data_IF_424797969158
#
_entry.id   IF_424797969158
#
_cell.length_a   1.000
_cell.length_b   1.000
_cell.length_c   1.000
_cell.angle_alpha   90.00
_cell.angle_beta   90.00
_cell.angle_gamma   90.00
#
_symmetry.space_group_name_H-M   'P 1'
#
loop_
_entity.id
_entity.type
_entity.pdbx_description
1 polymer ?
#
# COMPACT_ATOMS: atom_id res chain seq x y z
N UNK A 1 -6.76 17.49 -9.40
CA UNK A 1 -7.31 16.49 -9.87
C UNK A 1 -6.81 15.64 -11.01
N UNK A 2 -6.12 14.55 -10.84
CA UNK A 2 -6.14 13.70 -12.20
C UNK A 2 -6.91 13.53 -12.71
N UNK A 3 -8.16 13.14 -12.79
CA UNK A 3 -9.53 12.96 -13.56
C UNK A 3 -9.71 14.09 -14.37
N UNK A 4 -9.81 15.52 -13.86
CA UNK A 4 -10.02 16.95 -14.17
C UNK A 4 -8.61 16.74 -15.43
N UNK A 5 -7.28 16.78 -14.65
CA UNK A 5 -6.94 17.11 -16.02
C UNK A 5 -6.68 15.99 -17.25
N UNK A 6 -6.85 14.92 -16.97
CA UNK A 6 -6.70 13.87 -18.04
C UNK A 6 -8.42 14.46 -18.62
N UNK A 7 -9.22 15.02 -18.19
CA UNK A 7 -10.48 15.32 -18.87
C UNK A 7 -9.73 16.22 -19.99
N UNK A 8 -9.18 17.68 -19.30
CA UNK A 8 -8.46 18.97 -20.60
C UNK A 8 -7.69 17.88 -21.45
N UNK A 9 -6.99 17.24 -20.93
CA UNK A 9 -6.03 16.92 -22.00
C UNK A 9 -6.54 15.81 -23.22
N UNK A 10 -7.58 15.17 -22.76
CA UNK A 10 -8.45 14.62 -23.72
C UNK A 10 -9.66 15.15 -24.85
N UNK A 11 -9.55 16.51 -24.48
CA UNK A 11 -10.58 17.42 -25.07
C UNK A 11 -9.78 18.29 -26.24
N UNK A 12 -8.87 18.70 -25.52
CA UNK A 12 -7.89 19.41 -26.36
C UNK A 12 -7.05 18.21 -27.32
N UNK A 13 -6.49 16.85 -27.16
CA UNK A 13 -6.71 15.76 -28.17
C UNK A 13 -7.70 15.98 -29.36
N UNK A 14 -8.77 15.56 -28.90
CA UNK A 14 -9.98 15.61 -29.64
C UNK A 14 -10.12 17.04 -30.56
N UNK A 15 -9.99 17.78 -30.29
CA UNK A 15 -9.75 19.47 -30.62
C UNK A 15 -9.01 19.49 -32.05
N UNK A 16 -7.69 18.48 -31.70
CA UNK A 16 -6.73 18.54 -32.77
C UNK A 16 -6.81 17.54 -33.29
N UNK A 17 -7.45 16.62 -33.42
CA UNK A 17 -7.90 15.54 -34.59
C UNK A 17 -8.61 15.45 -35.60
N UNK A 18 -8.06 15.63 -36.76
CA UNK A 18 -8.69 15.61 -38.30
C UNK A 18 -8.66 14.28 -38.34
N UNK A 19 -10.43 13.81 -38.67
CA UNK A 19 -10.59 12.74 -39.76
C UNK A 19 -10.12 12.68 -41.29
N UNK A 20 -9.74 13.62 -41.87
CA UNK A 20 -9.37 13.42 -43.14
C UNK A 20 -7.78 13.47 -43.21
N UNK A 21 -7.20 13.19 -42.22
CA UNK A 21 -5.98 12.58 -41.84
C UNK A 21 -5.56 11.12 -41.88
N UNK A 22 -4.34 10.55 -41.76
CA UNK A 22 -4.58 9.64 -40.68
C UNK A 22 -4.13 9.22 -39.64
N UNK A 23 -5.74 8.77 -38.77
CA UNK A 23 -5.41 8.89 -37.38
C UNK A 23 -4.77 8.04 -36.70
N UNK A 24 -3.79 7.21 -37.33
CA UNK A 24 -3.10 6.58 -36.91
C UNK A 24 -1.14 7.07 -35.94
N UNK A 25 -1.54 8.12 -37.21
CA UNK A 25 0.19 8.89 -37.42
C UNK A 25 -0.30 10.25 -36.36
N UNK A 26 -1.27 10.35 -36.61
CA UNK A 26 -2.03 11.64 -35.25
C UNK A 26 -1.99 11.48 -33.95
N UNK A 27 -2.59 9.90 -33.41
CA UNK A 27 -2.80 9.89 -32.15
C UNK A 27 -1.19 9.22 -31.42
N UNK A 28 -0.68 8.38 -32.32
CA UNK A 28 1.25 8.15 -31.69
C UNK A 28 1.76 10.02 -31.79
N UNK A 29 1.33 10.85 -32.44
CA UNK A 29 2.25 11.83 -32.44
C UNK A 29 1.62 12.49 -31.09
N UNK A 30 -0.09 12.81 -31.12
CA UNK A 30 -0.80 13.88 -29.74
C UNK A 30 -0.20 12.64 -28.54
N UNK A 31 -0.12 11.69 -28.62
CA UNK A 31 -0.05 10.71 -27.11
C UNK A 31 0.97 11.12 -26.08
N UNK A 32 2.21 11.45 -26.69
CA UNK A 32 2.95 12.45 -25.94
C UNK A 32 2.92 13.23 -24.85
N UNK A 33 2.36 14.28 -26.00
CA UNK A 33 1.64 15.73 -25.62
C UNK A 33 0.71 15.42 -25.01
N UNK A 34 -0.49 14.60 -24.56
CA UNK A 34 -1.90 14.58 -23.97
C UNK A 34 -1.83 14.66 -22.54
N UNK A 35 -0.97 13.97 -22.14
CA UNK A 35 -0.63 14.28 -20.24
C UNK A 35 0.98 13.76 -19.95
N UNK A 36 1.34 12.56 -20.06
CA UNK A 36 3.14 12.20 -19.93
C UNK A 36 2.88 10.73 -20.79
N UNK A 37 4.30 10.69 -21.02
CA UNK A 37 5.09 9.12 -21.68
C UNK A 37 4.09 7.62 -21.53
N UNK A 38 2.98 7.72 -20.02
CA UNK A 38 2.52 6.69 -19.77
C UNK A 38 0.80 6.32 -20.41
N UNK A 39 1.05 7.41 -21.07
CA UNK A 39 -0.40 7.38 -21.26
C UNK A 39 -0.76 6.26 -22.47
N UNK A 40 -1.99 6.07 -22.53
CA UNK A 40 -2.45 5.71 -23.99
C UNK A 40 -3.39 6.18 -24.26
N UNK A 41 -3.53 6.43 -25.44
CA UNK A 41 -4.48 6.90 -26.54
C UNK A 41 -5.56 6.40 -27.12
N UNK A 42 -6.46 6.16 -27.76
CA UNK A 42 -7.30 5.71 -28.24
C UNK A 42 -8.39 6.26 -29.00
N UNK A 43 -8.69 6.00 -30.42
CA UNK A 43 -10.31 6.54 -30.67
C UNK A 43 -11.12 5.62 -31.32
N UNK A 44 -11.74 5.52 -30.85
CA UNK A 44 -13.08 4.41 -30.91
C UNK A 44 -14.17 5.02 -31.86
N UNK A 45 -15.04 4.32 -32.95
CA UNK A 45 -16.00 4.72 -33.04
C UNK A 45 -17.21 4.43 -32.12
N UNK A 46 -18.32 4.63 -32.74
CA UNK A 46 -19.89 4.56 -31.90
C UNK A 46 -20.05 2.86 -32.12
N UNK A 47 -19.70 1.90 -32.58
CA UNK A 47 -20.05 0.73 -32.97
C UNK A 47 -18.85 -0.01 -31.66
N UNK A 48 -18.09 0.75 -31.34
CA UNK A 48 -17.31 0.17 -30.57
C UNK A 48 -15.74 -0.77 -30.83
N UNK A 49 -15.63 -0.27 -32.34
CA UNK A 49 -14.49 -0.42 -32.84
C UNK A 49 -12.95 0.68 -32.63
N UNK A 50 -12.10 -0.03 -32.70
CA UNK A 50 -10.84 1.31 -32.22
C UNK A 50 -10.23 1.17 -33.87
N UNK A 51 -10.43 2.50 -34.14
CA UNK A 51 -10.17 3.23 -35.38
C UNK A 51 -8.28 3.48 -35.25
N UNK A 52 -7.75 4.06 -33.76
CA UNK A 52 -6.45 4.29 -33.88
C UNK A 52 -5.94 4.15 -32.21
N UNK A 53 -4.89 3.40 -32.45
CA UNK A 53 -4.38 3.42 -30.85
C UNK A 53 -2.97 3.45 -30.64
N UNK A 54 -2.39 3.94 -29.82
CA UNK A 54 -1.14 4.23 -29.69
C UNK A 54 -0.14 3.27 -28.82
N UNK A 55 -0.96 2.49 -28.24
CA UNK A 55 -0.38 1.39 -27.86
C UNK A 55 -0.47 -0.36 -28.32
N UNK A 56 -0.61 0.06 -29.41
CA UNK A 56 -1.33 -1.62 -30.06
C UNK A 56 -1.26 -1.60 -31.56
N UNK A 57 -0.46 -2.07 -32.35
CA UNK A 57 -0.93 -2.67 -34.09
C UNK A 57 -1.93 -3.74 -33.94
N UNK A 58 -2.27 -4.08 -33.08
CA UNK A 58 -3.06 -5.38 -32.95
C UNK A 58 -4.26 -4.98 -32.22
N UNK A 59 -5.22 -4.61 -32.77
CA UNK A 59 -6.49 -4.10 -32.07
C UNK A 59 -8.07 -5.03 -32.38
N UNK A 60 -7.91 -5.70 -31.55
CA UNK A 60 -8.83 -7.13 -32.06
C UNK A 60 -10.18 -6.88 -30.72
N UNK A 61 -10.60 -6.04 -30.18
CA UNK A 61 -11.30 -6.09 -28.98
C UNK A 61 -12.20 -5.23 -29.11
N UNK A 62 -13.53 -5.66 -29.43
CA UNK A 62 -14.49 -3.78 -29.44
C UNK A 62 -14.65 -3.49 -28.17
N UNK A 63 -15.08 -2.48 -28.19
CA UNK A 63 -14.94 -1.50 -26.80
C UNK A 63 -16.18 -0.67 -26.22
N UNK A 64 -17.47 -1.20 -27.10
CA UNK A 64 -18.85 -0.92 -27.03
C UNK A 64 -19.16 -1.20 -25.67
N UNK A 65 -18.66 -2.34 -24.77
CA UNK A 65 -19.14 -2.36 -23.32
C UNK A 65 -18.85 -1.66 -22.59
N UNK A 66 -17.22 -1.34 -22.64
CA UNK A 66 -16.60 -0.52 -21.56
C UNK A 66 -17.52 0.66 -20.83
N UNK A 67 -17.22 0.89 -19.33
CA UNK A 67 -18.01 1.53 -18.98
C UNK A 67 -17.97 3.34 -19.42
N UNK A 68 -16.57 3.66 -19.51
CA UNK A 68 -16.05 5.02 -19.76
C UNK A 68 -16.36 5.13 -21.29
N UNK A 69 -16.93 4.20 -22.12
CA UNK A 69 -17.28 4.27 -23.79
C UNK A 69 -18.74 4.37 -23.57
N UNK A 70 -19.50 3.99 -22.88
CA UNK A 70 -21.06 3.81 -22.57
C UNK A 70 -21.23 4.54 -21.93
N UNK A 71 -20.71 5.15 -20.77
CA UNK A 71 -21.14 6.80 -20.73
C UNK A 71 -20.88 7.80 -21.14
N UNK A 72 -19.63 7.97 -21.88
CA UNK A 72 -19.43 8.52 -23.01
C UNK A 72 -20.29 8.79 -24.24
N UNK A 73 -20.55 8.23 -24.65
CA UNK A 73 -21.70 7.86 -25.40
C UNK A 73 -22.69 8.36 -24.88
N UNK A 74 -23.34 8.47 -23.84
CA UNK A 74 -24.69 8.73 -23.25
C UNK A 74 -24.41 10.51 -22.55
N UNK A 75 -23.54 10.47 -22.17
CA UNK A 75 -23.30 12.11 -21.30
C UNK A 75 -22.49 12.64 -22.08
N UNK A 76 -22.00 12.22 -23.41
CA UNK A 76 -20.74 12.74 -23.60
C UNK A 76 -19.21 13.06 -23.35
N UNK A 77 -19.12 12.43 -21.88
CA UNK A 77 -18.06 12.07 -21.05
C UNK A 77 -18.02 11.00 -20.27
N UNK A 78 -17.10 9.88 -20.04
CA UNK A 78 -16.82 9.03 -19.32
C UNK A 78 -15.73 8.69 -18.50
N UNK A 79 -15.93 8.03 -17.57
CA UNK A 79 -14.89 7.70 -16.87
C UNK A 79 -15.15 6.18 -16.05
N UNK A 80 -13.86 5.70 -16.25
CA UNK A 80 -13.62 4.72 -15.50
C UNK A 80 -12.33 4.07 -14.92
N UNK A 81 -12.63 3.09 -13.88
CA UNK A 81 -11.30 2.50 -13.38
C UNK A 81 -11.34 1.35 -13.15
N UNK A 82 -9.93 0.53 -13.80
CA UNK A 82 -10.44 -0.99 -13.42
C UNK A 82 -8.92 -1.53 -13.74
N UNK A 83 -8.57 -2.77 -13.43
CA UNK A 83 -7.16 -3.18 -13.84
C UNK A 83 -7.49 -3.82 -15.23
N UNK A 84 -6.25 -3.52 -15.94
CA UNK A 84 -5.53 -3.84 -17.02
C UNK A 84 -5.07 -4.83 -17.10
N UNK A 85 -5.58 -6.00 -18.12
CA UNK A 85 -4.73 -7.14 -18.35
C UNK A 85 -3.61 -7.00 -19.30
N UNK A 86 -3.59 -6.28 -20.09
CA UNK A 86 -2.70 -6.03 -20.89
C UNK A 86 -1.44 -5.06 -20.00
N UNK A 87 -1.85 -4.32 -19.69
CA UNK A 87 -0.68 -3.39 -18.46
C UNK A 87 -0.33 -3.99 -17.55
N UNK A 88 -1.19 -5.10 -17.05
CA UNK A 88 -1.05 -5.64 -15.40
C UNK A 88 -1.11 -4.74 -14.21
N UNK A 89 -1.75 -3.53 -14.19
CA UNK A 89 -1.76 -2.26 -13.66
C UNK A 89 -3.19 -1.88 -13.48
N UNK A 90 -3.91 -1.25 -12.60
CA UNK A 90 -5.03 -0.24 -12.54
C UNK A 90 -4.46 0.87 -13.21
N UNK A 91 -5.83 0.72 -14.07
CA UNK A 91 -5.88 2.37 -14.95
C UNK A 91 -7.01 3.11 -14.95
N UNK A 92 -7.01 4.09 -14.63
CA UNK A 92 -8.01 5.24 -14.94
C UNK A 92 -8.13 5.92 -16.24
N UNK A 93 -9.56 5.38 -16.85
CA UNK A 93 -9.33 5.69 -18.22
C UNK A 93 -10.42 6.68 -18.27
N UNK A 94 -10.40 8.04 -19.31
CA UNK A 94 -11.46 9.18 -19.80
C UNK A 94 -11.61 9.14 -21.06
N UNK A 95 -12.56 9.35 -21.58
CA UNK A 95 -13.56 9.18 -22.54
C UNK A 95 -14.35 10.30 -23.11
N UNK A 96 -13.88 11.05 -24.39
CA UNK A 96 -15.10 12.29 -24.22
C UNK A 96 -15.53 11.57 -25.94
N UNK A 97 -17.45 12.08 -26.22
CA UNK A 97 -17.71 11.75 -27.68
C UNK A 97 -17.58 12.88 -28.12
N UNK A 98 -17.17 13.03 -29.19
CA UNK A 98 -17.25 14.08 -29.96
C UNK A 98 -17.29 13.78 -31.79
N UNK A 99 -17.93 14.42 -32.34
CA UNK A 99 -17.78 14.06 -34.07
C UNK A 99 -18.14 13.03 -34.59
N UNK A 100 -18.83 12.35 -33.57
CA UNK A 100 -19.08 10.86 -34.31
C UNK A 100 -18.04 9.76 -33.47
N UNK A 101 -17.36 9.81 -33.21
CA UNK A 101 -16.19 9.03 -32.33
C UNK A 101 -15.65 9.13 -31.01
N UNK A 102 -15.18 8.72 -30.28
CA UNK A 102 -15.11 8.60 -29.03
C UNK A 102 -12.98 8.82 -28.86
N UNK A 103 -13.04 10.10 -28.23
CA UNK A 103 -11.54 10.18 -27.55
C UNK A 103 -11.28 9.23 -26.88
N UNK A 104 -10.47 8.05 -25.78
CA UNK A 104 -9.78 7.54 -24.62
C UNK A 104 -8.77 8.12 -24.37
N UNK A 105 -8.14 8.24 -23.60
CA UNK A 105 -7.32 8.60 -22.82
C UNK A 105 -7.24 7.31 -21.40
N UNK A 106 -6.18 6.81 -20.95
CA UNK A 106 -5.69 6.00 -20.75
C UNK A 106 -4.37 5.68 -19.65
N UNK A 107 -4.46 6.04 -17.93
CA UNK A 107 -3.35 6.02 -17.46
C UNK A 107 -2.90 5.30 -16.04
N UNK A 108 -1.93 4.65 -15.99
CA UNK A 108 -2.17 4.20 -15.24
C UNK A 108 -2.33 5.01 -13.49
N UNK A 109 -3.02 4.13 -12.82
CA UNK A 109 -3.76 4.97 -11.42
C UNK A 109 -2.99 3.87 -10.56
N UNK A 110 -2.14 4.86 -9.86
CA UNK A 110 -1.66 3.65 -8.39
C UNK A 110 -2.76 4.44 -7.32
N UNK A 111 -3.52 3.25 -7.33
CA UNK A 111 -4.13 3.89 -5.88
C UNK A 111 -3.67 3.80 -4.44
N UNK A 112 -4.32 4.89 -3.63
CA UNK A 112 -3.09 4.87 -2.21
C UNK A 112 -2.79 2.95 -1.85
N UNK A 113 -3.75 2.15 -2.26
CA UNK A 113 -4.25 1.10 -2.02
C UNK A 113 -2.76 0.18 -2.88
N UNK A 114 -2.56 0.16 -3.77
CA UNK A 114 -1.86 -0.60 -4.27
C UNK A 114 -0.26 -0.60 -3.77
N UNK A 115 0.04 0.29 -3.03
CA UNK A 115 1.60 0.21 -2.33
C UNK A 115 1.08 -0.23 -0.93
N UNK A 116 -0.03 -0.82 -0.46
CA UNK A 116 0.36 -1.17 0.73
C UNK A 116 0.78 -2.28 1.09
N UNK A 117 0.44 -3.48 0.51
CA UNK A 117 1.77 -4.68 0.92
C UNK A 117 3.35 -4.07 0.64
N UNK A 118 3.61 -3.32 0.05
CA UNK A 118 4.83 -3.22 -0.02
C UNK A 118 5.29 -2.15 1.32
N UNK A 119 4.59 -1.72 2.14
CA UNK A 119 4.29 -1.17 3.43
C UNK A 119 4.33 -2.27 4.48
N UNK A 120 2.99 -2.96 4.65
CA UNK A 120 2.85 -3.84 5.13
C UNK A 120 3.79 -5.05 5.54
N UNK A 121 4.04 -5.68 4.51
CA UNK A 121 5.28 -6.33 4.80
C UNK A 121 6.61 -6.01 5.74
N UNK A 122 6.92 -5.02 5.79
CA UNK A 122 8.48 -4.52 6.64
C UNK A 122 7.66 -4.39 8.10
N UNK A 123 5.92 -3.34 7.98
CA UNK A 123 5.43 -2.94 9.57
C UNK A 123 5.46 -4.97 10.05
N UNK A 124 5.16 -5.69 9.32
CA UNK A 124 4.68 -7.01 9.86
C UNK A 124 5.84 -7.80 11.01
N UNK A 125 6.87 -7.51 9.51
CA UNK A 125 8.16 -8.24 10.31
C UNK A 125 8.87 -7.03 11.53
N UNK A 126 8.58 -5.82 11.42
CA UNK A 126 9.06 -5.41 12.68
C UNK A 126 8.23 -5.19 13.52
N UNK A 127 7.10 -5.48 13.42
CA UNK A 127 6.06 -5.64 15.09
C UNK A 127 6.51 -7.25 15.11
N UNK A 128 6.68 -8.49 14.90
CA UNK A 128 6.93 -9.50 15.27
C UNK A 128 8.48 -9.47 15.93
N UNK A 129 9.06 -8.64 15.25
CA UNK A 129 10.60 -8.74 15.95
C UNK A 129 10.88 -7.99 17.04
N UNK A 130 9.68 -6.93 17.07
CA UNK A 130 9.96 -6.07 18.62
C UNK A 130 8.89 -7.04 19.44
N UNK A 131 8.06 -8.03 19.09
CA UNK A 131 7.49 -8.14 20.27
C UNK A 131 8.66 -9.62 20.93
N UNK A 132 9.28 -10.11 19.95
CA UNK A 132 10.00 -11.47 20.59
C UNK A 132 11.17 -10.70 21.46
N UNK A 133 11.72 -9.73 20.85
CA UNK A 133 12.43 -8.44 21.99
C UNK A 133 12.10 -8.40 23.28
N UNK A 134 10.62 -7.61 23.39
CA UNK A 134 9.68 -7.53 24.27
C UNK A 134 9.86 -8.87 25.32
N UNK A 135 9.48 -10.18 25.11
CA UNK A 135 9.18 -11.21 25.59
C UNK A 135 10.15 -11.24 26.57
N UNK A 136 11.61 -11.73 25.46
CA UNK A 136 13.08 -12.14 25.95
C UNK A 136 13.06 -11.02 27.07
N UNK A 137 13.55 -9.43 27.14
CA UNK A 137 13.41 -8.84 28.15
C UNK A 137 12.45 -9.36 29.11
N UNK A 138 11.41 -9.18 29.36
CA UNK A 138 10.44 -9.56 30.30
C UNK A 138 11.05 -10.51 30.73
N UNK A 139 11.32 -11.76 30.29
CA UNK A 139 11.49 -12.93 30.90
C UNK A 139 13.28 -12.78 31.23
N UNK A 140 13.85 -12.47 30.95
CA UNK A 140 15.15 -11.72 31.61
C UNK A 140 15.07 -10.86 32.72
N UNK A 141 14.31 -10.11 32.38
CA UNK A 141 13.61 -8.88 33.78
C UNK A 141 13.31 -9.80 35.21
N UNK A 142 12.07 -10.65 34.89
CA UNK A 142 11.32 -11.79 35.72
C UNK A 142 12.73 -12.12 36.94
N UNK A 143 13.47 -12.73 35.68
CA UNK A 143 14.34 -14.21 36.10
C UNK A 143 15.48 -13.17 37.53
N UNK A 144 15.98 -11.77 37.04
CA UNK A 144 17.32 -10.98 36.99
C UNK A 144 16.86 -10.29 38.77
N UNK A 145 15.49 -9.60 38.29
CA UNK A 145 15.29 -8.86 39.81
C UNK A 145 13.74 -9.49 40.54
N UNK A 146 12.67 -9.89 39.67
CA UNK A 146 11.56 -10.33 40.83
C UNK A 146 11.91 -11.55 41.18
N UNK A 147 12.52 -12.60 40.67
CA UNK A 147 12.75 -13.97 41.29
C UNK A 147 13.79 -13.52 42.65
N UNK A 148 14.46 -12.63 42.74
CA UNK A 148 15.35 -12.49 44.09
C UNK A 148 15.18 -12.12 45.17
N UNK A 149 14.08 -11.49 44.65
CA UNK A 149 12.68 -10.11 45.53
C UNK A 149 11.81 -11.24 46.54
N UNK A 150 11.13 -12.03 45.62
CA UNK A 150 10.19 -13.20 45.70
C UNK A 150 10.63 -13.70 47.01
N UNK A 151 11.97 -14.56 46.64
CA UNK A 151 12.74 -15.39 47.43
C UNK A 151 13.09 -14.40 49.14
N UNK A 152 13.69 -13.22 49.06
CA UNK A 152 13.67 -12.84 50.04
C UNK A 152 12.39 -12.60 51.10
N UNK A 153 11.27 -11.85 50.27
CA UNK A 153 9.92 -12.12 50.88
C UNK A 153 9.51 -13.40 51.32
N UNK A 154 10.08 -14.75 50.63
CA UNK A 154 9.26 -15.83 50.67
C UNK A 154 9.94 -16.35 51.79
N UNK A 155 11.17 -16.15 52.16
CA UNK A 155 11.78 -16.50 53.53
C UNK A 155 11.91 -15.72 54.79
N UNK A 156 11.41 -14.30 54.61
CA UNK A 156 11.15 -13.58 55.51
C UNK A 156 9.54 -13.73 56.17
N UNK A 157 8.65 -14.20 55.51
CA UNK A 157 7.28 -14.66 55.56
C UNK A 157 7.70 -15.61 56.48
N UNK A 158 8.29 -16.82 56.23
CA UNK A 158 8.46 -18.19 56.72
C UNK A 158 9.18 -18.03 58.14
N UNK A 159 9.76 -16.81 58.75
CA UNK A 159 10.80 -16.80 59.66
C UNK A 159 9.43 -16.74 61.03
N UNK A 160 8.33 -17.35 61.06
CA UNK A 160 7.33 -17.72 62.37
C UNK A 160 8.28 -18.73 63.11
N UNK A 161 9.09 -19.35 62.74
CA UNK A 161 9.82 -20.47 63.03
C UNK A 161 11.46 -19.81 63.26
N UNK A 162 12.03 -19.45 64.02
CA UNK A 162 13.34 -18.54 64.38
C UNK A 162 14.32 -20.05 64.12
N UNK A 163 14.79 -19.98 62.60
CA UNK A 163 15.99 -21.52 62.22
C UNK A 163 16.30 -20.79 61.15
N UNK A 164 17.77 -20.12 61.35
CA UNK A 164 18.90 -20.56 60.60
C UNK A 164 18.21 -19.91 58.73
N UNK A 165 18.09 -18.48 58.45
CA UNK A 165 17.96 -18.15 57.28
C UNK A 165 19.31 -18.14 56.24
N UNK A 166 19.45 -19.35 55.20
CA UNK A 166 20.31 -18.92 54.25
C UNK A 166 19.84 -18.72 52.74
N UNK A 167 20.73 -17.59 52.75
CA UNK A 167 20.57 -16.72 51.25
C UNK A 167 21.67 -16.76 49.94
N UNK A 168 20.85 -17.44 49.24
CA UNK A 168 22.37 -17.45 48.06
C UNK A 168 22.54 -16.28 47.53
N UNK A 169 23.94 -15.94 47.07
CA UNK A 169 24.37 -14.88 46.40
C UNK A 169 23.74 -14.67 44.91
N UNK A 170 23.02 -13.55 45.22
CA UNK A 170 22.32 -12.74 43.93
C UNK A 170 23.39 -11.72 43.13
N UNK A 171 23.27 -11.53 42.22
CA UNK A 171 23.93 -11.06 41.01
C UNK A 171 24.41 -9.46 41.12
N UNK A 172 23.16 -8.64 42.26
CA UNK A 172 23.27 -7.52 42.39
C UNK A 172 23.89 -7.31 43.44
N UNK A 173 24.96 -6.32 44.02
CA UNK A 173 25.17 -6.25 45.37
C UNK A 173 24.26 -5.78 46.27
N UNK A 174 22.93 -4.87 45.71
CA UNK A 174 22.12 -4.22 46.79
C UNK A 174 21.42 -5.68 47.83
N UNK A 175 21.00 -6.74 46.63
CA UNK A 175 20.23 -8.10 47.09
C UNK A 175 21.16 -8.39 48.51
N UNK A 176 22.27 -8.61 48.03
CA UNK A 176 23.27 -9.24 49.10
C UNK A 176 23.43 -8.56 50.23
N UNK A 177 23.20 -7.01 50.37
CA UNK A 177 23.25 -6.35 51.22
C UNK A 177 21.86 -6.60 52.15
N UNK A 178 20.60 -6.72 51.50
CA UNK A 178 19.64 -6.79 52.09
C UNK A 178 19.93 -8.11 53.07
N UNK A 179 20.47 -9.45 52.49
CA UNK A 179 20.27 -10.56 52.84
C UNK A 179 20.84 -10.64 53.80
N UNK A 180 22.51 -10.57 53.95
CA UNK A 180 23.47 -10.57 55.01
C UNK A 180 22.67 -9.89 56.21
N UNK A 181 21.91 -8.02 56.14
CA UNK A 181 21.62 -7.55 57.05
C UNK A 181 20.24 -8.51 57.82
N UNK A 182 19.13 -9.13 57.18
CA UNK A 182 19.04 -10.07 57.41
C UNK A 182 19.20 -11.32 58.16
N UNK A 183 19.90 -11.81 57.73
CA UNK A 183 20.30 -12.83 58.39
C UNK A 183 20.98 -12.73 60.08
N UNK A 184 21.97 -11.11 59.93
CA UNK A 184 22.33 -10.74 61.24
C UNK A 184 21.73 -10.51 62.11
N UNK A 185 20.21 -9.90 62.08
CA UNK A 185 18.45 -10.07 62.79
C UNK A 185 18.01 -11.01 63.37
N UNK A 186 18.51 -12.36 62.40
CA UNK A 186 17.77 -13.44 62.86
C UNK A 186 19.10 -14.46 64.33
N UNK A 187 19.98 -14.15 64.17
CA UNK A 187 20.71 -14.85 65.14
C UNK A 187 20.47 -13.75 66.55
#
# INVERSE_FOLDING_TARGET
>A
NTKHDMLYAVKLVDYQLDESHDLKAQVDALNPLAYNDQTRLTVIDTNGEVLADSGSEEIDENHKGREEVKQALSEGVGYATRYSSTVKRNMLYVAVFNKGYIVRLALPYNGIFDNLPTLVRPLGVGAIMSLVIALFLSKRFANTLTAPIQDITTQVTKMKDYRELEFDSYKYDEFNIIASKLEEQAK
#
